data_IF_082077608720
#
_entry.id   IF_082077608720
#
_cell.length_a   1.000
_cell.length_b   1.000
_cell.length_c   1.000
_cell.angle_alpha   90.00
_cell.angle_beta   90.00
_cell.angle_gamma   90.00
#
_symmetry.space_group_name_H-M   'P 1'
#
loop_
_entity.id
_entity.type
_entity.pdbx_description
1 polymer ?
#
# COMPACT_ATOMS: atom_id res chain seq x y z
N UNK A 1 1.34 -10.45 -12.46
CA UNK A 1 2.68 -9.35 -12.39
C UNK A 1 3.28 -10.13 -11.51
N UNK A 2 4.66 -10.21 -10.60
CA UNK A 2 5.53 -9.82 -9.54
C UNK A 2 6.82 -9.00 -9.89
N UNK A 3 7.16 -7.98 -8.79
CA UNK A 3 8.07 -7.50 -9.12
C UNK A 3 8.84 -7.52 -7.49
N UNK A 4 10.22 -6.68 -7.74
CA UNK A 4 11.18 -7.00 -6.60
C UNK A 4 11.86 -5.13 -6.77
N UNK A 5 12.00 -4.90 -5.71
CA UNK A 5 12.56 -3.54 -5.51
C UNK A 5 13.23 -3.12 -4.42
N UNK A 6 14.64 -2.84 -4.34
CA UNK A 6 15.75 -2.65 -3.24
C UNK A 6 15.27 -0.98 -3.56
N UNK A 7 15.80 -0.39 -2.29
CA UNK A 7 16.04 0.80 -1.50
C UNK A 7 17.17 1.21 -1.30
N UNK A 8 17.55 1.97 -1.29
CA UNK A 8 18.83 2.77 -1.39
C UNK A 8 19.54 2.18 0.55
N UNK A 9 18.08 2.33 1.14
CA UNK A 9 18.66 2.53 2.48
C UNK A 9 18.39 0.85 2.92
N UNK A 10 18.55 -0.20 1.95
CA UNK A 10 18.43 -1.59 2.26
C UNK A 10 17.01 -2.14 2.64
N UNK A 11 15.90 -1.55 2.49
CA UNK A 11 14.51 -1.92 2.18
C UNK A 11 14.72 -2.98 1.00
N UNK A 12 13.51 -3.71 1.77
CA UNK A 12 12.65 -4.24 -0.20
C UNK A 12 11.53 -4.17 -0.10
N UNK A 13 11.24 -4.21 -1.29
CA UNK A 13 9.28 -4.34 -2.05
C UNK A 13 9.56 -5.37 -2.56
N UNK A 14 8.62 -6.58 -2.22
CA UNK A 14 7.30 -6.83 -3.19
C UNK A 14 6.43 -6.72 -3.51
N UNK A 15 6.12 -7.23 -4.65
CA UNK A 15 4.59 -6.45 -5.12
C UNK A 15 3.61 -7.97 -5.99
N UNK A 16 2.86 -8.63 -5.75
CA UNK A 16 2.11 -9.12 -6.82
C UNK A 16 0.97 -8.45 -7.16
N UNK A 17 0.67 -8.14 -8.58
CA UNK A 17 -0.93 -7.64 -8.86
C UNK A 17 -1.20 -8.72 -9.87
N UNK A 18 -2.27 -8.55 -10.09
CA UNK A 18 -3.16 -9.36 -11.27
C UNK A 18 -4.45 -9.16 -11.06
N UNK A 19 -4.71 -8.85 -12.50
CA UNK A 19 -6.28 -8.93 -12.75
C UNK A 19 -7.72 -10.52 -12.86
N UNK A 20 -6.13 -10.94 -13.08
CA UNK A 20 -6.78 -12.42 -13.13
C UNK A 20 -5.82 -13.60 -12.65
N UNK A 21 -6.23 -13.59 -11.41
CA UNK A 21 -5.21 -14.20 -10.18
C UNK A 21 -6.10 -15.74 -9.98
N UNK A 22 -7.32 -15.76 -10.42
CA UNK A 22 -8.38 -16.86 -9.99
C UNK A 22 -7.87 -17.17 -8.39
N UNK A 23 -8.28 -16.37 -7.56
CA UNK A 23 -8.39 -16.67 -6.02
C UNK A 23 -9.68 -16.79 -5.60
N UNK A 24 -10.34 -16.94 -4.44
CA UNK A 24 -11.02 -16.93 -3.97
C UNK A 24 -11.82 -15.54 -3.87
N UNK A 25 -11.18 -14.36 -3.85
CA UNK A 25 -11.56 -13.16 -3.84
C UNK A 25 -10.56 -12.53 -3.94
N UNK A 26 -11.07 -11.32 -4.34
CA UNK A 26 -10.25 -9.87 -4.38
C UNK A 26 -9.74 -9.24 -2.80
N UNK A 27 -8.44 -8.98 -2.72
CA UNK A 27 -7.28 -8.91 -1.50
C UNK A 27 -6.56 -7.61 -2.53
N UNK A 28 -6.73 -6.33 -1.35
CA UNK A 28 -5.90 -5.83 -1.49
C UNK A 28 -5.24 -5.31 -0.14
N UNK A 29 -3.74 -6.15 -0.21
CA UNK A 29 -3.13 -6.02 1.16
C UNK A 29 -1.21 -5.24 0.82
N UNK A 30 -1.28 -4.96 2.54
CA UNK A 30 0.37 -4.59 2.65
C UNK A 30 0.98 -5.13 4.07
N UNK A 31 1.59 -6.04 3.83
CA UNK A 31 2.80 -6.13 5.04
C UNK A 31 4.04 -5.52 5.38
N UNK A 32 4.00 -5.51 6.53
CA UNK A 32 5.21 -4.20 6.75
C UNK A 32 5.99 -5.45 7.45
N UNK A 33 7.05 -5.51 7.53
CA UNK A 33 8.66 -6.48 7.89
C UNK A 33 9.22 -5.11 9.10
N UNK A 34 8.87 -4.38 10.32
CA UNK A 34 10.10 -3.34 10.96
C UNK A 34 11.00 -4.05 11.79
N UNK A 35 11.73 -3.36 12.52
CA UNK A 35 12.74 -3.81 13.51
C UNK A 35 11.64 -3.71 14.75
N UNK A 36 10.64 -2.97 15.04
CA UNK A 36 9.90 -3.22 16.20
C UNK A 36 8.61 -4.03 16.28
N UNK A 37 8.06 -4.33 14.75
CA UNK A 37 6.69 -4.94 14.81
C UNK A 37 6.77 -5.31 13.34
N UNK A 38 6.01 -6.18 12.53
CA UNK A 38 5.39 -6.68 11.63
C UNK A 38 4.06 -6.15 11.51
N UNK A 39 3.19 -5.35 10.48
CA UNK A 39 1.75 -5.41 10.25
C UNK A 39 1.16 -5.74 9.48
N UNK A 40 0.06 -6.04 8.46
CA UNK A 40 -0.77 -6.50 7.59
C UNK A 40 -1.72 -5.13 7.74
N UNK A 41 -1.90 -4.43 6.32
CA UNK A 41 -2.87 -3.78 6.40
C UNK A 41 -3.62 -4.75 5.18
N UNK A 42 -4.92 -4.32 5.62
CA UNK A 42 -5.76 -5.59 4.36
C UNK A 42 -6.82 -5.03 4.44
N UNK A 43 -7.74 -4.68 2.86
CA UNK A 43 -9.34 -5.04 2.49
C UNK A 43 -9.11 -6.06 1.62
N UNK A 44 -10.46 -6.90 2.30
CA UNK A 44 -10.87 -7.50 1.50
C UNK A 44 -12.51 -7.12 1.20
N UNK A 45 -13.30 -8.20 -0.28
CA UNK A 45 -14.44 -7.64 -0.93
C UNK A 45 -15.87 -8.44 -0.12
N UNK A 46 -16.39 -8.26 0.09
CA UNK A 46 -17.61 -9.45 0.11
C UNK A 46 -18.36 -9.68 -1.28
N UNK A 47 -18.42 -8.85 -2.06
CA UNK A 47 -18.88 -8.91 -3.50
C UNK A 47 -17.56 -8.47 -4.20
N UNK A 48 -16.88 -8.51 -5.35
CA UNK A 48 -15.96 -7.97 -5.62
C UNK A 48 -16.37 -7.03 -6.73
N UNK A 49 -15.38 -6.02 -6.44
CA UNK A 49 -15.56 -4.73 -7.15
C UNK A 49 -17.18 -3.98 -6.37
N UNK A 50 -17.56 -4.27 -5.68
CA UNK A 50 -18.34 -3.23 -4.88
C UNK A 50 -17.70 -2.89 -3.10
N UNK A 51 -17.67 -1.71 -3.19
CA UNK A 51 -16.78 -0.95 -2.19
C UNK A 51 -17.62 -0.88 -0.99
N UNK A 52 -18.79 -0.94 -0.83
CA UNK A 52 -19.86 -1.15 0.61
C UNK A 52 -19.68 -2.53 0.71
N UNK A 53 -18.91 -3.17 0.58
CA UNK A 53 -19.12 -4.99 0.95
C UNK A 53 -17.66 -4.82 1.72
N UNK A 54 -16.92 -4.13 1.60
CA UNK A 54 -15.61 -4.03 2.40
C UNK A 54 -15.15 -4.29 3.41
N UNK A 55 -14.23 -5.19 3.68
CA UNK A 55 -14.19 -5.72 5.13
C UNK A 55 -12.78 -5.65 5.23
N UNK A 56 -12.17 -4.68 6.76
CA UNK A 56 -10.76 -3.42 5.98
C UNK A 56 -10.45 -4.54 7.79
N UNK A 57 -9.08 -5.00 7.69
CA UNK A 57 -8.27 -5.31 8.74
C UNK A 57 -7.17 -4.37 8.90
N UNK A 58 -6.61 -4.41 9.91
CA UNK A 58 -5.81 -3.92 10.19
C UNK A 58 -4.48 -4.22 11.33
N UNK A 59 -4.02 -4.85 11.06
CA UNK A 59 -2.73 -5.80 12.58
C UNK A 59 -1.57 -5.28 12.77
N UNK A 60 -1.20 -5.44 13.84
CA UNK A 60 0.27 -5.36 14.10
C UNK A 60 0.99 -6.60 15.03
N UNK A 61 1.45 -6.75 14.85
CA UNK A 61 2.58 -7.73 15.23
C UNK A 61 4.32 -7.63 15.94
N UNK A 62 3.88 -7.85 17.49
CA UNK A 62 5.04 -7.65 18.09
C UNK A 62 5.47 -8.42 19.61
N UNK A 63 6.24 -8.11 20.07
CA UNK A 63 7.17 -9.16 21.09
C UNK A 63 6.74 -8.28 22.32
N UNK A 64 5.94 -9.13 23.20
CA UNK A 64 6.28 -8.19 24.49
C UNK A 64 6.30 -9.20 25.75
N UNK A 65 7.06 -8.73 26.42
CA UNK A 65 7.43 -9.79 27.72
C UNK A 65 7.58 -11.17 27.13
N UNK A 66 8.47 -11.59 26.16
CA UNK A 66 8.81 -12.89 25.24
C UNK A 66 7.72 -13.58 24.69
N UNK A 67 6.40 -13.03 24.68
CA UNK A 67 5.41 -13.33 24.01
C UNK A 67 4.97 -12.97 22.56
N UNK A 68 4.95 -13.91 21.62
CA UNK A 68 4.11 -13.03 20.49
C UNK A 68 2.33 -12.46 20.90
N UNK A 69 2.47 -11.28 20.60
CA UNK A 69 0.71 -10.70 20.50
C UNK A 69 0.48 -9.72 19.55
N UNK A 70 -0.98 -10.25 18.90
CA UNK A 70 -1.35 -9.71 17.97
C UNK A 70 -2.31 -8.27 18.29
N UNK A 71 -2.25 -7.57 17.67
CA UNK A 71 -2.82 -5.97 18.18
C UNK A 71 -3.94 -5.55 16.40
N UNK A 72 -5.17 -5.76 16.98
CA UNK A 72 -5.68 -5.01 15.99
C UNK A 72 -6.05 -3.45 16.29
N UNK A 73 -6.08 -2.83 14.79
CA UNK A 73 -6.03 -1.25 15.20
C UNK A 73 -7.72 -1.54 14.23
N UNK A 74 -8.67 -0.92 15.71
CA UNK A 74 -10.01 -0.60 14.98
C UNK A 74 -10.05 1.30 14.60
N UNK A 75 -10.64 1.39 13.24
CA UNK A 75 -10.69 2.59 12.75
C UNK A 75 -12.20 2.34 12.22
N UNK A 76 -13.10 3.88 12.35
CA UNK A 76 -14.05 3.72 11.56
C UNK A 76 -14.04 3.42 10.06
N UNK A 77 -15.27 2.55 9.37
CA UNK A 77 -15.55 2.42 8.26
C UNK A 77 -15.15 4.02 7.04
N UNK A 78 -14.28 3.58 6.25
CA UNK A 78 -14.24 4.44 5.20
C UNK A 78 -14.36 3.81 4.10
N UNK A 79 -15.38 3.88 3.31
CA UNK A 79 -16.62 3.11 2.32
C UNK A 79 -15.41 4.09 1.21
N UNK A 80 -15.31 5.39 0.93
CA UNK A 80 -14.69 5.88 0.09
C UNK A 80 -12.97 5.59 -0.06
N UNK A 81 -12.55 4.78 0.22
CA UNK A 81 -11.27 4.90 0.63
C UNK A 81 -10.33 6.22 0.85
N UNK A 82 -10.61 6.84 1.38
CA UNK A 82 -10.23 8.17 1.78
C UNK A 82 -10.01 9.73 0.27
N UNK A 83 -10.81 8.59 -0.58
CA UNK A 83 -11.20 9.38 -2.24
C UNK A 83 -11.60 11.38 -1.95
N UNK A 84 -12.77 10.97 -0.53
CA UNK A 84 -13.26 12.56 -0.51
C UNK A 84 -12.17 13.48 0.37
N UNK A 85 -11.53 12.97 1.35
CA UNK A 85 -10.41 13.45 2.37
C UNK A 85 -9.08 13.84 1.33
N UNK A 86 -9.08 13.09 0.53
CA UNK A 86 -7.68 13.27 -0.91
C UNK A 86 -8.37 14.36 -1.61
N UNK A 87 -9.20 14.70 -1.95
CA UNK A 87 -10.07 15.89 -2.89
C UNK A 87 -9.97 17.19 -1.80
N UNK A 88 -10.76 16.80 -0.82
CA UNK A 88 -10.44 18.02 0.10
C UNK A 88 -9.08 18.66 0.88
N UNK A 89 -8.32 17.60 1.09
CA UNK A 89 -6.53 18.57 1.01
C UNK A 89 -6.40 18.64 -0.42
N UNK A 90 -6.21 18.66 -1.00
CA UNK A 90 -6.13 19.24 -2.96
C UNK A 90 -6.44 20.65 -2.93
N UNK A 91 -7.82 21.24 -1.94
CA UNK A 91 -8.70 22.28 -1.89
C UNK A 91 -7.82 23.07 -1.03
N UNK A 92 -7.66 22.31 0.35
CA UNK A 92 -7.21 22.98 1.63
C UNK A 92 -5.63 23.41 1.16
N UNK A 93 -4.50 22.69 0.42
CA UNK A 93 -3.73 22.74 0.52
C UNK A 93 -3.39 23.85 -0.89
N UNK A 94 -4.06 24.40 -1.75
CA UNK A 94 -4.18 25.38 -2.77
C UNK A 94 -4.84 26.89 -2.27
N UNK A 95 -5.55 26.83 -1.01
CA UNK A 95 -5.53 27.74 -0.18
C UNK A 95 -4.38 27.68 0.85
N UNK A 96 -3.76 26.52 1.09
CA UNK A 96 -2.82 26.86 2.25
C UNK A 96 -2.87 26.96 3.40
N UNK A 97 -3.86 26.00 3.70
CA UNK A 97 -4.41 25.61 4.97
C UNK A 97 -3.83 24.13 5.11
N UNK A 98 -3.67 23.69 4.56
CA UNK A 98 -3.00 22.32 4.78
C UNK A 98 -1.92 22.14 3.63
N UNK A 99 -0.93 21.19 4.20
CA UNK A 99 0.30 20.61 3.67
C UNK A 99 -0.68 19.54 2.44
N UNK A 100 -0.15 19.53 1.10
CA UNK A 100 -0.56 18.64 0.00
C UNK A 100 0.03 17.62 1.05
N UNK A 101 -0.94 16.50 0.76
CA UNK A 101 -0.77 14.35 1.28
C UNK A 101 0.18 14.11 0.24
N UNK A 102 0.74 14.55 -0.97
CA UNK A 102 1.70 13.81 -1.84
C UNK A 102 2.44 15.36 -2.72
N UNK A 103 3.60 15.20 -2.83
CA UNK A 103 4.54 16.23 -3.61
C UNK A 103 5.02 15.86 -4.93
N UNK A 104 4.61 17.08 -6.07
CA UNK A 104 5.18 16.66 -7.67
C UNK A 104 6.40 15.53 -7.60
N UNK A 105 7.69 15.88 -6.55
CA UNK A 105 8.47 15.01 -6.49
C UNK A 105 8.06 13.73 -5.99
N UNK A 106 7.60 13.24 -4.76
CA UNK A 106 7.15 12.07 -4.40
C UNK A 106 6.37 11.14 -6.08
N UNK A 107 5.40 11.87 -6.52
CA UNK A 107 4.49 11.11 -7.70
C UNK A 107 5.31 11.39 -8.91
N UNK A 108 6.40 11.93 -9.03
CA UNK A 108 7.35 11.44 -10.13
C UNK A 108 8.58 10.70 -10.45
N UNK A 109 8.73 10.26 -8.92
CA UNK A 109 9.64 9.24 -7.98
C UNK A 109 8.91 7.54 -8.20
N UNK A 110 7.64 7.79 -8.45
CA UNK A 110 6.75 6.82 -8.37
C UNK A 110 6.96 6.58 -9.32
N UNK A 111 6.50 7.08 -10.87
CA UNK A 111 6.35 6.81 -11.76
C UNK A 111 7.72 6.29 -12.72
N UNK A 112 8.55 6.35 -12.08
CA UNK A 112 10.08 6.37 -12.96
C UNK A 112 10.42 4.60 -12.30
N UNK A 113 10.04 4.73 -10.81
CA UNK A 113 9.56 3.02 -10.15
C UNK A 113 9.06 2.54 -11.54
N UNK A 114 7.68 2.33 -11.67
CA UNK A 114 6.78 1.90 -12.30
C UNK A 114 7.44 1.66 -13.86
N UNK A 115 8.18 2.49 -14.58
CA UNK A 115 8.65 2.83 -16.00
C UNK A 115 9.88 1.75 -15.84
N UNK A 116 10.74 1.59 -14.38
CA UNK A 116 11.55 0.54 -13.87
C UNK A 116 11.50 -0.78 -13.94
N UNK A 117 10.40 -1.06 -13.34
CA UNK A 117 9.25 -2.59 -13.43
C UNK A 117 8.79 -2.72 -14.90
N UNK A 118 8.75 -2.40 -15.86
CA UNK A 118 8.03 -2.25 -17.19
C UNK A 118 9.67 -2.73 -17.91
N UNK A 119 10.38 -1.73 -17.98
CA UNK A 119 11.94 -1.90 -18.51
C UNK A 119 12.30 -3.00 -17.75
N UNK A 120 12.80 -3.54 -16.18
CA UNK A 120 12.70 -4.66 -16.56
C UNK A 120 12.34 -6.13 -16.55
N UNK A 121 11.26 -6.21 -16.80
CA UNK A 121 10.36 -6.87 -17.42
C UNK A 121 10.71 -6.94 -18.80
N UNK A 122 10.80 -6.27 -19.88
CA UNK A 122 11.42 -6.23 -20.94
C UNK A 122 12.66 -6.80 -21.44
N UNK A 123 13.48 -6.70 -20.32
CA UNK A 123 14.97 -6.39 -20.87
C UNK A 123 15.26 -7.91 -20.06
N UNK A 124 14.68 -8.64 -18.92
CA UNK A 124 15.00 -9.16 -18.30
C UNK A 124 15.68 -9.42 -16.66
N UNK A 125 16.45 -7.73 -16.59
CA UNK A 125 17.66 -8.00 -15.93
C UNK A 125 17.01 -6.25 -14.86
N UNK A 126 17.47 -6.29 -13.88
CA UNK A 126 17.55 -5.39 -12.98
C UNK A 126 17.76 -3.73 -13.48
N UNK A 127 17.11 -2.78 -12.99
CA UNK A 127 17.04 -1.52 -13.59
C UNK A 127 17.19 -0.60 -12.64
N UNK A 128 18.37 0.26 -12.51
CA UNK A 128 18.68 1.08 -11.14
C UNK A 128 18.23 2.70 -11.71
N UNK A 129 17.64 3.15 -10.23
CA UNK A 129 17.03 4.48 -10.68
C UNK A 129 18.32 5.09 -9.71
#
# INVERSE_FOLDING_TARGET
AHGFVTFKTGQVLTLQVSWAEMVKREEVSVVFQGTKAGGKVERLFGIDGLDNTAIDTCELYVQENGNSVNRAIVTPACEDMGRSASAANFIEAIEGRAKPLNTPEQAYRLMQVIDAIYASAKAGKPVSL
#
